data_IF_771969275237
#
_entry.id   IF_771969275237
#
_cell.length_a   1.000
_cell.length_b   1.000
_cell.length_c   1.000
_cell.angle_alpha   90.00
_cell.angle_beta   90.00
_cell.angle_gamma   90.00
#
_symmetry.space_group_name_H-M   'P 1'
#
loop_
_entity.id
_entity.type
_entity.pdbx_description
1 polymer ?
#
# COMPACT_ATOMS: atom_id res chain seq x y z
N UNK A 1 37.07 30.66 -39.01
CA UNK A 1 36.16 30.35 -38.46
C UNK A 1 36.07 30.00 -36.74
N UNK A 2 36.08 31.02 -36.02
CA UNK A 2 35.85 30.87 -34.69
C UNK A 2 34.30 31.04 -34.08
N UNK A 3 34.66 29.12 -33.51
CA UNK A 3 33.23 28.88 -32.94
C UNK A 3 32.85 29.64 -31.69
N UNK A 4 32.28 30.03 -31.27
CA UNK A 4 32.10 31.03 -29.56
C UNK A 4 31.85 29.90 -28.71
N UNK A 5 32.92 29.79 -28.30
CA UNK A 5 33.15 28.51 -27.13
C UNK A 5 32.01 29.01 -25.96
N UNK A 6 31.10 30.26 -25.90
CA UNK A 6 30.30 29.94 -24.90
C UNK A 6 28.91 29.46 -25.57
N UNK A 7 28.60 29.40 -26.93
CA UNK A 7 27.29 28.68 -27.51
C UNK A 7 27.48 27.35 -27.33
N UNK A 8 28.99 26.14 -27.19
CA UNK A 8 28.85 25.44 -26.84
C UNK A 8 28.81 25.09 -25.05
N UNK A 9 29.08 25.95 -24.76
CA UNK A 9 28.87 25.92 -22.99
C UNK A 9 27.53 26.01 -22.51
N UNK A 10 26.50 26.51 -23.60
CA UNK A 10 25.11 27.08 -23.17
C UNK A 10 24.25 25.59 -23.84
N UNK A 11 24.47 25.07 -24.83
CA UNK A 11 24.06 23.93 -25.38
C UNK A 11 24.33 22.57 -24.58
N UNK A 12 25.99 22.31 -23.69
CA UNK A 12 26.14 21.49 -22.47
C UNK A 12 25.75 22.02 -21.78
N UNK A 13 25.25 22.79 -21.28
CA UNK A 13 24.10 23.03 -20.15
C UNK A 13 23.11 22.87 -20.21
N UNK A 14 22.52 23.20 -21.03
CA UNK A 14 21.07 22.64 -21.83
C UNK A 14 20.96 21.31 -21.90
N UNK A 15 21.99 20.48 -22.87
CA UNK A 15 21.76 19.27 -22.56
C UNK A 15 22.05 18.14 -20.86
N UNK A 16 22.50 18.91 -20.24
CA UNK A 16 22.66 18.66 -18.92
C UNK A 16 20.92 18.76 -17.87
N UNK A 17 20.44 19.88 -18.08
CA UNK A 17 19.19 20.14 -17.69
C UNK A 17 18.22 19.35 -18.22
N UNK A 18 18.47 18.96 -19.58
CA UNK A 18 17.22 18.27 -20.08
C UNK A 18 17.35 16.21 -19.74
N UNK A 19 18.77 15.88 -19.58
CA UNK A 19 19.34 14.65 -19.31
C UNK A 19 18.55 14.28 -17.60
N UNK A 20 19.38 15.10 -16.68
CA UNK A 20 19.10 15.35 -15.55
C UNK A 20 17.57 15.24 -14.61
N UNK A 21 16.21 15.81 -16.12
CA UNK A 21 15.25 15.50 -15.44
C UNK A 21 14.55 13.73 -15.08
N UNK A 22 15.27 12.96 -15.90
CA UNK A 22 14.94 11.87 -16.15
C UNK A 22 15.11 10.79 -14.92
N UNK A 23 15.81 11.31 -13.71
CA UNK A 23 16.13 10.41 -12.31
C UNK A 23 15.03 10.60 -11.44
N UNK A 24 13.86 10.45 -11.86
CA UNK A 24 12.54 10.36 -10.99
C UNK A 24 12.64 8.93 -10.19
N UNK A 25 13.51 9.00 -9.28
CA UNK A 25 13.90 8.09 -8.61
C UNK A 25 12.16 7.61 -7.93
N UNK A 26 11.42 6.60 -8.32
CA UNK A 26 10.22 6.33 -7.56
C UNK A 26 10.36 5.81 -6.36
N UNK A 27 9.94 7.25 -5.25
CA UNK A 27 10.40 6.94 -3.78
C UNK A 27 9.55 5.47 -3.65
N UNK A 28 10.10 5.00 -2.73
CA UNK A 28 9.51 3.72 -1.87
C UNK A 28 8.31 4.55 -0.95
N UNK A 29 7.16 3.91 -1.28
CA UNK A 29 6.21 4.44 -0.04
C UNK A 29 6.73 3.52 0.62
N UNK A 30 6.28 4.40 1.72
CA UNK A 30 6.96 4.49 3.53
C UNK A 30 5.31 4.29 4.06
N UNK A 31 4.92 5.30 4.34
CA UNK A 31 3.52 5.21 4.96
C UNK A 31 2.76 5.61 3.48
N UNK A 32 1.50 4.71 3.64
CA UNK A 32 0.01 5.33 2.39
C UNK A 32 -1.49 4.95 3.51
N UNK A 33 -2.44 5.59 3.03
CA UNK A 33 -3.63 5.56 3.22
C UNK A 33 -4.18 4.94 2.07
N UNK A 34 -5.03 4.06 2.43
CA UNK A 34 -5.99 3.55 0.96
C UNK A 34 -7.39 3.20 1.92
N UNK A 35 -8.65 3.13 0.74
CA UNK A 35 -9.53 2.93 0.86
C UNK A 35 -9.59 1.49 0.91
N UNK A 36 -10.18 0.52 1.58
CA UNK A 36 -10.80 -0.80 1.15
C UNK A 36 -12.29 -1.46 0.92
N UNK A 37 -11.89 -1.93 -0.10
CA UNK A 37 -13.24 -2.31 -0.75
C UNK A 37 -13.57 -3.77 -0.38
N UNK A 38 -14.30 -4.18 0.18
CA UNK A 38 -14.52 -6.30 0.06
C UNK A 38 -15.80 -6.37 -0.90
N UNK A 39 -15.43 -7.22 -2.03
CA UNK A 39 -16.56 -7.82 -2.81
C UNK A 39 -17.00 -9.27 -2.69
N UNK A 40 -17.99 -9.49 -2.74
CA UNK A 40 -18.24 -11.12 -3.11
C UNK A 40 -17.80 -11.15 -4.18
N UNK A 41 -18.20 -12.55 -4.15
CA UNK A 41 -18.11 -13.71 -5.67
C UNK A 41 -18.85 -12.88 -6.54
N UNK A 42 -20.06 -11.86 -6.81
CA UNK A 42 -21.40 -11.64 -7.32
C UNK A 42 -20.26 -10.09 -7.95
N UNK A 43 -19.23 -9.55 -6.98
CA UNK A 43 -18.50 -8.40 -7.15
C UNK A 43 -19.86 -7.32 -6.16
N UNK A 44 -20.75 -7.83 -5.84
CA UNK A 44 -21.19 -6.75 -4.83
C UNK A 44 -20.26 -6.56 -3.37
N UNK A 45 -20.20 -4.85 -3.26
CA UNK A 45 -19.90 -4.37 -2.43
C UNK A 45 -20.56 -4.89 -1.04
N UNK A 46 -19.60 -5.52 -0.09
CA UNK A 46 -19.85 -5.92 1.22
C UNK A 46 -19.19 -5.42 2.40
N UNK A 47 -18.48 -4.37 1.97
CA UNK A 47 -17.56 -3.68 2.99
C UNK A 47 -17.10 -2.80 2.67
N UNK A 48 -16.97 -1.56 3.10
CA UNK A 48 -15.72 -0.59 3.06
C UNK A 48 -14.95 -0.07 3.98
N UNK A 49 -13.53 0.02 4.14
CA UNK A 49 -12.87 0.54 5.54
C UNK A 49 -12.37 1.22 4.84
N UNK A 50 -11.11 1.70 5.67
CA UNK A 50 -9.97 2.57 5.58
C UNK A 50 -8.76 1.95 6.18
N UNK A 51 -7.55 1.64 5.62
CA UNK A 51 -6.12 1.40 6.36
C UNK A 51 -5.46 2.45 6.27
N UNK A 52 -4.31 2.38 7.07
CA UNK A 52 -3.52 3.79 7.33
C UNK A 52 -2.46 2.87 7.88
N UNK A 53 -1.48 2.93 7.19
CA UNK A 53 -0.06 2.19 7.33
C UNK A 53 1.25 3.50 7.26
N UNK A 54 2.09 2.61 8.29
CA UNK A 54 3.62 3.28 8.43
C UNK A 54 4.15 2.44 8.56
N UNK A 55 5.67 2.20 8.92
CA UNK A 55 6.53 1.43 9.08
C UNK A 55 6.39 0.46 10.91
N UNK A 56 6.03 0.92 11.17
CA UNK A 56 5.73 0.97 13.00
C UNK A 56 4.18 0.46 13.33
N UNK A 57 3.25 1.10 12.83
CA UNK A 57 2.19 1.42 13.22
C UNK A 57 0.75 1.54 11.66
N UNK A 58 0.08 0.40 12.36
CA UNK A 58 -1.12 0.34 11.46
C UNK A 58 -2.56 1.10 11.90
N UNK A 59 -3.26 1.51 11.27
CA UNK A 59 -5.11 1.54 11.61
C UNK A 59 -5.78 0.79 10.31
N UNK A 60 -6.11 0.19 10.92
CA UNK A 60 -7.83 -0.36 10.17
C UNK A 60 -9.10 -0.03 10.68
N UNK A 61 -10.06 0.75 9.91
CA UNK A 61 -11.54 1.33 10.09
C UNK A 61 -12.02 0.18 9.17
N UNK A 62 -13.59 0.11 10.03
CA UNK A 62 -14.41 -0.60 9.20
C UNK A 62 -14.45 -2.22 8.80
N UNK A 63 -13.73 -2.69 10.00
CA UNK A 63 -13.14 -4.23 9.30
C UNK A 63 -14.60 -4.96 9.94
N UNK A 64 -15.43 -5.48 8.76
CA UNK A 64 -16.68 -6.19 8.78
C UNK A 64 -16.25 -7.68 9.11
N UNK A 65 -16.26 -8.30 10.27
CA UNK A 65 -15.54 -9.50 10.39
C UNK A 65 -16.55 -10.57 9.92
N UNK A 66 -16.46 -11.03 8.61
CA UNK A 66 -17.19 -11.83 7.83
C UNK A 66 -18.91 -12.48 8.16
N UNK A 67 -19.22 -11.28 8.60
CA UNK A 67 -20.85 -11.58 8.67
C UNK A 67 -21.84 -10.43 7.23
N UNK A 68 -22.55 -11.06 7.06
CA UNK A 68 -23.28 -10.23 5.95
C UNK A 68 -23.77 -8.75 6.68
N UNK A 69 -22.94 -7.91 6.39
CA UNK A 69 -23.22 -6.20 6.78
C UNK A 69 -24.62 -5.75 7.58
N UNK A 70 -24.35 -5.88 8.93
CA UNK A 70 -25.24 -5.26 9.30
C UNK A 70 -24.46 -3.61 9.83
N UNK A 71 -25.25 -2.32 9.30
CA UNK A 71 -24.10 -0.81 9.12
C UNK A 71 -23.71 -1.23 10.98
N UNK A 72 -23.93 -1.23 11.54
CA UNK A 72 -23.52 -1.63 13.07
C UNK A 72 -22.30 -2.30 13.41
N UNK A 73 -21.49 -2.95 12.27
CA UNK A 73 -20.88 -4.22 12.67
C UNK A 73 -19.58 -3.86 12.05
N UNK A 74 -19.45 -2.34 11.37
CA UNK A 74 -18.59 -1.85 10.93
C UNK A 74 -17.66 -0.63 11.42
N UNK A 75 -18.52 -0.66 12.92
CA UNK A 75 -17.52 0.24 13.87
C UNK A 75 -16.74 -0.06 14.68
N UNK A 76 -15.42 -1.21 13.65
CA UNK A 76 -14.10 -1.48 14.35
C UNK A 76 -13.13 -1.21 13.93
N UNK A 77 -12.23 -0.72 14.95
CA UNK A 77 -11.36 -0.12 14.58
C UNK A 77 -9.96 -0.79 15.01
N UNK A 78 -9.09 -1.38 15.00
CA UNK A 78 -7.78 -2.51 14.57
C UNK A 78 -6.73 -1.20 14.65
N UNK A 79 -5.72 -0.76 15.94
CA UNK A 79 -5.04 -0.34 15.73
C UNK A 79 -3.48 -0.96 16.42
N UNK A 80 -2.61 -0.91 15.76
CA UNK A 80 -1.25 -2.20 15.54
C UNK A 80 -0.07 -0.95 16.30
N UNK A 81 0.60 -1.34 17.42
CA UNK A 81 1.58 -0.57 17.34
C UNK A 81 2.82 -0.99 17.66
N UNK A 82 3.56 -1.96 16.47
CA UNK A 82 4.60 -2.62 16.64
C UNK A 82 5.69 -2.10 17.48
N UNK A 83 6.42 -0.45 17.44
CA UNK A 83 6.35 0.77 18.47
C UNK A 83 6.54 -0.26 19.93
N UNK A 84 5.22 -0.47 20.35
CA UNK A 84 4.82 -0.58 21.63
C UNK A 84 4.76 -2.23 21.88
N UNK A 85 4.90 -2.66 21.08
CA UNK A 85 4.44 -4.61 20.87
C UNK A 85 2.80 -4.68 21.40
N UNK A 86 2.01 -3.88 21.09
CA UNK A 86 0.69 -4.19 21.50
C UNK A 86 -0.27 -3.67 19.72
N UNK A 87 -1.66 -4.31 20.13
CA UNK A 87 -2.67 -3.99 19.21
C UNK A 87 -3.87 -4.32 20.20
N UNK A 88 -4.68 -3.07 19.68
CA UNK A 88 -6.30 -2.49 20.36
C UNK A 88 -6.86 -3.28 19.26
N UNK A 89 -7.83 -3.40 19.89
CA UNK A 89 -9.07 -3.39 18.84
C UNK A 89 -10.52 -3.15 19.78
N UNK A 90 -11.02 -1.90 18.82
CA UNK A 90 -11.75 -0.77 19.61
C UNK A 90 -13.28 -1.31 18.92
N UNK A 91 -14.14 -1.58 19.82
CA UNK A 91 -15.43 -1.58 19.54
C UNK A 91 -16.02 -0.32 19.70
N UNK A 92 -16.56 0.75 18.84
CA UNK A 92 -16.63 2.33 19.66
C UNK A 92 -18.93 2.01 19.50
N UNK A 93 -19.38 0.70 18.79
CA UNK A 93 -20.71 0.79 19.26
C UNK A 93 -20.91 -0.04 20.52
N UNK A 94 -19.92 -0.60 20.87
CA UNK A 94 -20.13 -1.60 22.38
C UNK A 94 -19.33 -0.48 23.08
N UNK A 95 -18.77 0.87 23.00
CA UNK A 95 -17.77 1.18 23.89
C UNK A 95 -16.76 0.70 24.75
N UNK A 96 -16.08 -0.55 24.22
CA UNK A 96 -15.71 -1.66 24.42
C UNK A 96 -14.18 -1.72 23.81
N UNK A 97 -12.48 -1.55 24.42
CA UNK A 97 -11.55 -2.06 23.72
C UNK A 97 -11.01 -3.25 24.62
N UNK A 98 -10.07 -4.00 23.86
CA UNK A 98 -9.29 -5.01 24.21
C UNK A 98 -7.75 -5.03 23.64
N UNK A 99 -6.86 -4.93 24.27
CA UNK A 99 -5.34 -4.74 24.71
C UNK A 99 -4.88 -5.93 24.67
N UNK A 100 -3.86 -6.99 24.08
CA UNK A 100 -3.02 -7.92 23.91
C UNK A 100 -1.69 -7.53 23.23
N UNK A 101 -0.86 -7.99 23.60
CA UNK A 101 0.26 -8.01 23.12
C UNK A 101 0.24 -8.20 21.49
N UNK A 102 1.91 -8.40 20.71
CA UNK A 102 1.81 -8.70 19.81
C UNK A 102 2.28 -9.84 19.78
N UNK A 103 1.92 -10.77 19.42
CA UNK A 103 2.51 -12.23 19.11
C UNK A 103 3.40 -11.79 17.52
N UNK A 104 4.76 -11.87 17.48
CA UNK A 104 5.46 -12.03 15.60
C UNK A 104 4.88 -12.94 15.21
N UNK A 105 4.87 -14.18 15.42
CA UNK A 105 4.11 -15.35 14.94
C UNK A 105 2.81 -15.07 14.02
N UNK A 106 1.99 -14.64 14.40
CA UNK A 106 0.55 -13.93 14.57
C UNK A 106 0.55 -12.63 13.14
N UNK A 107 2.17 -11.36 13.73
CA UNK A 107 1.93 -10.49 12.88
C UNK A 107 2.31 -11.40 11.48
N UNK A 108 3.37 -12.46 11.80
CA UNK A 108 3.80 -12.99 10.10
C UNK A 108 2.91 -13.43 9.36
N UNK A 109 1.99 -14.25 9.90
CA UNK A 109 0.82 -14.63 9.38
C UNK A 109 -0.23 -13.21 8.48
N UNK A 110 -0.36 -12.09 8.96
CA UNK A 110 -1.01 -10.79 8.35
C UNK A 110 -0.01 -10.19 7.34
N UNK A 111 1.04 -10.06 7.82
CA UNK A 111 2.17 -9.87 6.64
C UNK A 111 2.55 -10.91 5.33
N UNK A 112 1.83 -12.40 5.66
CA UNK A 112 1.98 -13.37 5.02
C UNK A 112 1.23 -12.92 3.64
N UNK A 113 0.18 -12.31 3.21
CA UNK A 113 -0.10 -11.44 2.16
C UNK A 113 0.77 -11.50 0.78
N UNK A 114 1.88 -11.24 1.61
CA UNK A 114 2.93 -10.83 0.74
C UNK A 114 4.62 -11.39 1.27
N UNK A 115 4.53 -12.87 1.67
CA UNK A 115 5.09 -13.52 1.46
C UNK A 115 6.01 -14.54 0.36
N UNK A 116 6.94 -14.79 0.33
CA UNK A 116 7.54 -14.88 -1.42
C UNK A 116 6.82 -15.80 -2.19
N UNK A 117 6.33 -15.00 -2.93
CA UNK A 117 5.54 -15.38 -4.32
C UNK A 117 6.76 -15.51 -5.35
N UNK A 118 6.36 -16.50 -6.42
CA UNK A 118 7.22 -16.67 -7.82
C UNK A 118 6.24 -15.37 -8.39
N UNK A 119 7.54 -14.65 -8.89
CA UNK A 119 6.75 -13.36 -9.57
C UNK A 119 7.21 -13.59 -10.73
N UNK A 120 6.58 -14.17 -11.43
CA UNK A 120 6.46 -13.93 -13.39
C UNK A 120 5.79 -12.50 -13.78
N UNK A 121 7.29 -11.58 -14.43
CA UNK A 121 6.94 -10.58 -15.26
C UNK A 121 6.20 -11.35 -16.50
N UNK A 122 4.92 -10.93 -16.99
CA UNK A 122 4.13 -11.22 -18.07
C UNK A 122 4.12 -9.98 -19.34
N UNK A 123 4.55 -8.68 -18.74
CA UNK A 123 4.84 -7.68 -20.07
C UNK A 123 4.37 -6.66 -19.48
N UNK A 124 4.34 -5.27 -20.33
CA UNK A 124 3.52 -4.27 -19.91
C UNK A 124 2.31 -3.74 -20.90
N UNK A 125 1.45 -3.38 -19.49
CA UNK A 125 0.01 -2.47 -20.02
C UNK A 125 -0.24 -1.13 -19.64
N UNK A 126 -1.09 -0.87 -20.77
CA UNK A 126 -1.69 0.77 -20.34
C UNK A 126 -2.49 0.91 -19.75
N UNK A 127 -2.76 1.42 -18.26
CA UNK A 127 -3.63 1.20 -17.28
C UNK A 127 -4.11 2.54 -16.55
N UNK A 128 -5.26 3.13 -17.53
CA UNK A 128 -5.59 4.51 -17.22
C UNK A 128 -4.70 5.40 -17.86
N UNK A 129 -4.16 5.58 -18.66
CA UNK A 129 -2.84 6.13 -19.27
C UNK A 129 -1.39 5.96 -18.58
N UNK A 130 -0.90 4.66 -17.76
CA UNK A 130 0.14 4.95 -17.24
C UNK A 130 0.65 3.37 -17.44
N UNK A 131 1.95 3.21 -18.25
CA UNK A 131 2.40 1.82 -17.95
C UNK A 131 2.82 1.38 -17.00
N UNK A 132 2.14 -0.03 -16.93
CA UNK A 132 2.13 -0.52 -16.20
C UNK A 132 3.08 -2.01 -15.80
N UNK A 133 4.14 -2.27 -15.38
CA UNK A 133 4.27 -3.77 -15.91
C UNK A 133 3.14 -5.39 -14.99
N UNK A 134 3.17 -6.10 -16.12
CA UNK A 134 1.69 -7.21 -15.47
C UNK A 134 2.63 -8.33 -14.75
N UNK A 135 2.62 -8.83 -13.82
CA UNK A 135 2.93 -9.95 -13.10
C UNK A 135 1.91 -11.02 -12.72
N UNK A 136 2.34 -12.08 -12.89
CA UNK A 136 1.88 -13.33 -12.25
C UNK A 136 2.41 -13.61 -10.69
N UNK A 137 2.13 -13.94 -9.77
CA UNK A 137 2.38 -14.19 -8.61
C UNK A 137 1.68 -15.70 -8.39
N UNK A 138 2.42 -16.37 -8.02
CA UNK A 138 2.39 -17.71 -7.60
C UNK A 138 2.73 -17.73 -6.06
N UNK A 139 1.74 -17.54 -5.19
CA UNK A 139 1.57 -18.15 -3.70
C UNK A 139 1.56 -20.02 -3.53
N UNK A 140 2.54 -20.65 -2.73
CA UNK A 140 2.11 -21.49 -2.60
C UNK A 140 1.41 -21.68 -1.01
N UNK A 141 0.25 -22.14 -0.76
CA UNK A 141 -0.22 -21.97 0.36
C UNK A 141 -0.32 -23.37 1.03
#
# INVERSE_FOLDING_TARGET
MRIRFGWIFNILLMALCLFGASLTVAGKVKDFSADQVYTDSTGKVRNTGKIFFTSEKMRMEGLGMGAPSSEKQNDMVVVVRKDRGVHWMINNTKKAYFERGIDEKEMESLSGLVKEAEVKVLGTEKIQGYKCTKRQVTTHV
#
